data_IF_970764672125
#
_entry.id   IF_970764672125
#
_cell.length_a   1.000
_cell.length_b   1.000
_cell.length_c   1.000
_cell.angle_alpha   90.00
_cell.angle_beta   90.00
_cell.angle_gamma   90.00
#
_symmetry.space_group_name_H-M   'P 1'
#
loop_
_entity.id
_entity.type
_entity.pdbx_description
1 polymer ?
2 non-polymer ?
3 water ?
#
# COMPACT_ATOMS: atom_id res chain seq x y z
N UNK A 11 15.03 7.17 -26.86
CA UNK A 11 15.07 6.90 -25.38
C UNK A 11 14.41 5.56 -25.07
N UNK A 12 14.94 4.81 -24.10
CA UNK A 12 14.26 3.54 -23.74
C UNK A 12 12.95 3.84 -22.98
N UNK A 13 11.98 2.93 -23.07
CA UNK A 13 10.71 3.15 -22.38
C UNK A 13 10.47 2.10 -21.29
N UNK A 14 10.12 2.60 -20.11
CA UNK A 14 9.72 1.75 -18.99
C UNK A 14 8.18 1.83 -18.82
N UNK A 15 7.52 0.68 -18.78
CA UNK A 15 6.06 0.64 -18.60
C UNK A 15 5.71 0.33 -17.14
N UNK A 16 4.78 1.12 -16.58
CA UNK A 16 4.18 0.81 -15.32
C UNK A 16 2.85 0.15 -15.62
N UNK A 17 2.76 -1.16 -15.39
CA UNK A 17 1.49 -1.86 -15.54
C UNK A 17 0.62 -1.67 -14.30
N UNK A 18 -0.60 -1.16 -14.50
CA UNK A 18 -1.48 -0.71 -13.43
C UNK A 18 -2.80 -1.50 -13.43
N UNK A 19 -2.87 -2.49 -12.55
CA UNK A 19 -4.05 -3.35 -12.42
C UNK A 19 -5.33 -2.57 -12.05
N UNK A 20 -6.46 -2.95 -12.65
CA UNK A 20 -7.74 -2.30 -12.36
C UNK A 20 -8.22 -2.50 -10.90
N UNK A 21 -7.69 -3.48 -10.18
CA UNK A 21 -8.15 -3.65 -8.78
C UNK A 21 -7.56 -2.60 -7.82
N UNK A 22 -6.51 -1.90 -8.25
CA UNK A 22 -5.86 -0.92 -7.40
C UNK A 22 -6.75 0.33 -7.30
N UNK A 23 -6.85 0.86 -6.08
CA UNK A 23 -7.48 2.14 -5.86
C UNK A 23 -6.83 3.18 -6.78
N UNK A 24 -7.63 3.80 -7.66
CA UNK A 24 -7.06 4.66 -8.71
C UNK A 24 -6.33 5.86 -8.14
N UNK A 25 -6.72 6.31 -6.95
CA UNK A 25 -6.07 7.50 -6.37
C UNK A 25 -4.61 7.30 -6.04
N UNK A 26 -4.22 6.04 -5.83
CA UNK A 26 -2.84 5.76 -5.46
C UNK A 26 -1.88 6.12 -6.62
N UNK A 27 -2.42 6.19 -7.83
CA UNK A 27 -1.59 6.35 -9.01
C UNK A 27 -0.83 7.69 -8.96
N UNK A 28 -1.40 8.67 -8.27
CA UNK A 28 -0.75 9.97 -8.17
C UNK A 28 0.66 9.92 -7.52
N UNK A 29 0.82 9.05 -6.52
CA UNK A 29 2.11 8.93 -5.84
C UNK A 29 3.14 8.27 -6.71
N UNK A 30 2.70 7.29 -7.47
CA UNK A 30 3.57 6.63 -8.41
C UNK A 30 4.06 7.61 -9.47
N UNK A 31 3.12 8.33 -10.06
CA UNK A 31 3.45 9.36 -11.05
C UNK A 31 4.37 10.42 -10.42
N UNK A 32 4.02 10.90 -9.23
CA UNK A 32 4.86 11.91 -8.58
C UNK A 32 6.26 11.37 -8.39
N UNK A 33 6.38 10.14 -7.88
CA UNK A 33 7.70 9.55 -7.65
C UNK A 33 8.48 9.36 -8.94
N UNK A 34 7.78 8.92 -10.00
CA UNK A 34 8.43 8.71 -11.31
C UNK A 34 8.85 10.05 -11.96
N UNK A 35 7.95 11.02 -12.03
CA UNK A 35 8.28 12.38 -12.54
C UNK A 35 9.55 12.89 -11.83
N UNK A 36 9.59 12.71 -10.52
CA UNK A 36 10.64 13.27 -9.69
C UNK A 36 12.01 12.62 -9.90
N UNK A 37 11.99 11.30 -10.01
CA UNK A 37 13.17 10.50 -10.31
C UNK A 37 13.74 10.82 -11.71
N UNK A 38 12.88 10.88 -12.71
CA UNK A 38 13.33 11.18 -14.07
C UNK A 38 13.92 12.58 -14.23
N UNK A 39 13.28 13.56 -13.57
CA UNK A 39 13.74 14.94 -13.56
C UNK A 39 15.14 15.04 -12.98
N UNK A 40 15.45 14.19 -12.01
CA UNK A 40 16.78 14.20 -11.39
C UNK A 40 17.82 13.52 -12.27
N UNK A 41 17.36 12.79 -13.27
CA UNK A 41 18.25 12.01 -14.13
C UNK A 41 18.22 12.54 -15.55
N UNK A 42 17.76 13.77 -15.70
CA UNK A 42 17.58 14.42 -17.00
C UNK A 42 16.78 13.57 -18.02
N UNK A 43 15.70 12.96 -17.55
CA UNK A 43 14.75 12.29 -18.44
C UNK A 43 15.42 11.33 -19.40
N UNK A 44 16.30 10.47 -18.90
CA UNK A 44 16.95 9.50 -19.77
C UNK A 44 16.06 8.31 -20.15
N UNK A 45 14.89 8.22 -19.52
CA UNK A 45 13.85 7.22 -19.88
C UNK A 45 12.51 7.90 -20.11
N UNK A 46 11.76 7.38 -21.07
CA UNK A 46 10.33 7.59 -21.14
C UNK A 46 9.68 6.59 -20.20
N UNK A 47 8.63 7.04 -19.52
CA UNK A 47 7.75 6.16 -18.76
C UNK A 47 6.36 6.24 -19.38
N UNK A 48 5.67 5.11 -19.33
CA UNK A 48 4.34 4.98 -19.89
C UNK A 48 3.55 4.24 -18.80
N UNK A 49 2.28 4.59 -18.59
CA UNK A 49 1.43 3.85 -17.66
C UNK A 49 0.41 3.04 -18.50
N UNK A 50 0.36 1.74 -18.25
CA UNK A 50 -0.50 0.80 -18.97
C UNK A 50 -1.53 0.19 -18.00
N UNK A 51 -2.71 0.81 -17.93
CA UNK A 51 -3.83 0.22 -17.18
C UNK A 51 -4.19 -1.11 -17.83
N UNK A 52 -4.38 -2.13 -17.03
CA UNK A 52 -4.91 -3.39 -17.54
C UNK A 52 -5.88 -3.99 -16.55
N UNK A 53 -6.74 -4.87 -17.03
CA UNK A 53 -7.77 -5.45 -16.18
C UNK A 53 -7.17 -6.52 -15.27
N UNK A 54 -7.63 -6.56 -14.01
CA UNK A 54 -7.18 -7.59 -13.07
C UNK A 54 -7.07 -8.96 -13.75
N UNK A 55 -5.97 -9.67 -13.51
CA UNK A 55 -5.75 -11.01 -14.08
C UNK A 55 -5.44 -11.06 -15.57
N UNK A 56 -5.26 -9.91 -16.20
CA UNK A 56 -5.00 -9.91 -17.63
C UNK A 56 -3.58 -9.49 -18.02
N UNK A 57 -2.65 -9.50 -17.07
CA UNK A 57 -1.30 -9.04 -17.38
C UNK A 57 -0.73 -9.91 -18.49
N UNK A 58 -0.97 -11.21 -18.38
CA UNK A 58 -0.46 -12.17 -19.36
C UNK A 58 -0.81 -11.88 -20.83
N UNK A 59 -1.89 -11.14 -21.08
CA UNK A 59 -2.33 -10.78 -22.45
C UNK A 59 -1.66 -9.54 -23.00
N UNK A 60 -0.87 -8.84 -22.18
CA UNK A 60 -0.28 -7.56 -22.55
C UNK A 60 0.87 -7.76 -23.51
N UNK A 61 0.79 -7.10 -24.65
CA UNK A 61 1.81 -7.23 -25.69
C UNK A 61 3.15 -6.56 -25.37
N UNK A 62 3.12 -5.52 -24.55
CA UNK A 62 4.35 -4.84 -24.10
C UNK A 62 5.29 -5.65 -23.23
N UNK A 63 4.86 -6.84 -22.81
CA UNK A 63 5.72 -7.83 -22.14
C UNK A 63 5.99 -9.10 -22.96
N UNK A 64 5.57 -9.10 -24.23
CA UNK A 64 5.75 -10.25 -25.12
C UNK A 64 7.12 -10.23 -25.79
N UNK A 65 7.50 -11.39 -26.34
CA UNK A 65 8.68 -11.51 -27.18
C UNK A 65 8.75 -10.42 -28.25
N UNK A 66 7.58 -10.08 -28.81
CA UNK A 66 7.53 -9.34 -30.07
C UNK A 66 7.37 -7.82 -29.95
N UNK A 67 6.65 -7.35 -28.94
CA UNK A 67 6.32 -5.94 -28.85
C UNK A 67 6.81 -5.26 -27.57
N UNK A 68 7.88 -5.79 -26.97
CA UNK A 68 8.20 -5.48 -25.57
C UNK A 68 8.74 -4.07 -25.35
N UNK A 69 8.35 -3.49 -24.21
CA UNK A 69 8.99 -2.29 -23.69
C UNK A 69 10.43 -2.65 -23.30
N UNK A 70 11.22 -1.66 -22.93
CA UNK A 70 12.59 -1.91 -22.48
C UNK A 70 12.65 -2.48 -21.06
N UNK A 71 11.61 -2.20 -20.27
CA UNK A 71 11.48 -2.70 -18.90
C UNK A 71 10.05 -2.48 -18.45
N UNK A 72 9.64 -3.21 -17.41
CA UNK A 72 8.29 -3.00 -16.86
C UNK A 72 8.34 -3.06 -15.35
N UNK A 73 7.43 -2.34 -14.73
CA UNK A 73 7.21 -2.41 -13.28
C UNK A 73 5.76 -2.80 -13.15
N UNK A 74 5.46 -3.82 -12.34
CA UNK A 74 4.06 -4.23 -12.14
C UNK A 74 3.62 -3.75 -10.79
N UNK A 75 2.67 -2.82 -10.76
CA UNK A 75 2.25 -2.17 -9.51
C UNK A 75 1.60 -3.12 -8.49
N UNK A 76 0.74 -4.05 -8.96
CA UNK A 76 0.07 -4.98 -8.07
C UNK A 76 -0.26 -6.28 -8.79
N UNK A 77 0.74 -7.16 -8.93
CA UNK A 77 0.54 -8.36 -9.71
C UNK A 77 -0.41 -9.32 -8.97
N UNK A 78 -1.37 -9.91 -9.69
CA UNK A 78 -2.29 -10.91 -9.09
C UNK A 78 -1.60 -12.26 -9.00
N UNK A 79 -2.12 -13.16 -8.17
CA UNK A 79 -1.62 -14.53 -8.09
C UNK A 79 -1.66 -15.23 -9.46
N UNK A 80 -2.76 -15.06 -10.17
CA UNK A 80 -2.93 -15.61 -11.49
C UNK A 80 -1.83 -15.11 -12.45
N UNK A 81 -1.63 -13.79 -12.47
CA UNK A 81 -0.62 -13.17 -13.35
C UNK A 81 0.80 -13.55 -12.96
N UNK A 82 1.01 -13.71 -11.67
CA UNK A 82 2.31 -14.07 -11.13
C UNK A 82 2.71 -15.47 -11.52
N UNK A 83 1.75 -16.40 -11.47
CA UNK A 83 1.98 -17.76 -11.95
C UNK A 83 2.45 -17.77 -13.42
N UNK A 84 1.81 -16.95 -14.27
CA UNK A 84 2.24 -16.79 -15.65
C UNK A 84 3.67 -16.24 -15.75
N UNK A 85 3.98 -15.21 -14.97
CA UNK A 85 5.33 -14.67 -14.96
C UNK A 85 6.35 -15.68 -14.44
N UNK A 86 5.97 -16.43 -13.40
CA UNK A 86 6.85 -17.43 -12.81
C UNK A 86 7.33 -18.50 -13.77
N UNK A 87 6.49 -18.83 -14.75
CA UNK A 87 6.80 -19.90 -15.72
C UNK A 87 7.32 -19.36 -17.06
N UNK A 88 7.09 -18.07 -17.30
CA UNK A 88 7.51 -17.41 -18.55
C UNK A 88 9.01 -17.14 -18.57
N UNK A 89 9.57 -17.11 -19.77
CA UNK A 89 10.92 -16.61 -19.95
C UNK A 89 10.87 -15.38 -20.83
N UNK A 90 10.79 -14.22 -20.17
CA UNK A 90 10.55 -12.96 -20.85
C UNK A 90 11.80 -12.17 -21.22
N UNK A 91 11.64 -11.25 -22.16
CA UNK A 91 12.73 -10.60 -22.89
C UNK A 91 13.12 -9.20 -22.36
N UNK A 92 12.57 -8.83 -21.20
CA UNK A 92 12.76 -7.50 -20.63
C UNK A 92 12.81 -7.60 -19.09
N UNK A 93 13.57 -6.71 -18.45
CA UNK A 93 13.59 -6.72 -16.98
C UNK A 93 12.21 -6.32 -16.44
N UNK A 94 11.75 -7.04 -15.42
CA UNK A 94 10.47 -6.77 -14.76
C UNK A 94 10.69 -6.61 -13.27
N UNK A 95 10.20 -5.50 -12.73
CA UNK A 95 10.25 -5.24 -11.29
C UNK A 95 8.84 -5.45 -10.70
N UNK A 96 8.73 -6.29 -9.70
CA UNK A 96 7.48 -6.45 -8.98
C UNK A 96 7.44 -5.44 -7.84
N UNK A 97 6.32 -4.77 -7.67
CA UNK A 97 6.15 -3.82 -6.61
C UNK A 97 5.45 -4.49 -5.43
N UNK A 98 6.13 -4.51 -4.28
CA UNK A 98 5.67 -5.14 -3.05
C UNK A 98 5.28 -6.61 -3.18
N UNK A 99 6.14 -7.40 -3.81
CA UNK A 99 6.00 -8.85 -3.85
C UNK A 99 7.37 -9.38 -3.78
N UNK A 100 7.67 -10.16 -2.76
CA UNK A 100 8.93 -10.87 -2.78
C UNK A 100 8.92 -11.99 -3.85
N UNK A 101 10.07 -12.18 -4.49
CA UNK A 101 10.21 -13.16 -5.53
C UNK A 101 11.64 -13.72 -5.48
N UNK A 102 11.80 -15.01 -5.77
CA UNK A 102 13.16 -15.50 -5.86
C UNK A 102 13.51 -15.58 -7.34
N UNK A 103 12.68 -15.00 -8.20
CA UNK A 103 12.98 -14.98 -9.65
C UNK A 103 13.16 -13.55 -10.20
N UNK A 104 12.21 -12.68 -9.85
CA UNK A 104 12.19 -11.31 -10.29
C UNK A 104 12.68 -10.39 -9.20
N UNK A 105 13.35 -9.31 -9.61
CA UNK A 105 13.71 -8.21 -8.72
C UNK A 105 12.43 -7.48 -8.23
N UNK A 106 12.53 -6.85 -7.08
CA UNK A 106 11.36 -6.26 -6.45
C UNK A 106 11.74 -5.08 -5.58
N UNK A 107 10.78 -4.17 -5.42
CA UNK A 107 10.88 -3.08 -4.46
C UNK A 107 9.65 -3.21 -3.54
N UNK A 108 9.90 -3.46 -2.26
CA UNK A 108 8.85 -3.86 -1.31
C UNK A 108 8.91 -3.04 -0.06
N UNK A 109 7.88 -3.14 0.78
CA UNK A 109 7.94 -2.47 2.07
C UNK A 109 7.77 -3.58 3.12
N UNK A 110 8.27 -3.37 4.33
CA UNK A 110 8.07 -4.43 5.34
C UNK A 110 6.69 -4.34 5.96
N UNK A 111 5.77 -5.07 5.35
CA UNK A 111 4.34 -4.98 5.60
C UNK A 111 3.98 -5.38 7.01
N UNK A 112 4.46 -6.55 7.44
CA UNK A 112 4.24 -6.98 8.81
C UNK A 112 4.70 -5.91 9.81
N UNK A 113 5.90 -5.37 9.65
CA UNK A 113 6.39 -4.34 10.56
C UNK A 113 5.55 -3.06 10.56
N UNK A 115 2.17 -2.94 10.29
CA UNK A 115 1.07 -3.29 11.23
C UNK A 115 1.57 -3.28 12.66
N UNK A 116 2.74 -3.88 12.84
CA UNK A 116 3.38 -3.88 14.15
C UNK A 116 3.58 -2.47 14.74
N UNK A 117 4.10 -1.53 13.96
CA UNK A 117 4.23 -0.16 14.45
C UNK A 117 2.89 0.45 14.89
N UNK A 118 1.81 0.19 14.14
CA UNK A 118 0.49 0.72 14.51
C UNK A 118 0.08 0.14 15.87
N UNK A 119 0.24 -1.17 16.02
CA UNK A 119 -0.04 -1.83 17.31
C UNK A 119 0.79 -1.31 18.47
N UNK A 120 2.10 -1.18 18.28
CA UNK A 120 2.99 -0.69 19.34
C UNK A 120 2.69 0.73 19.76
N UNK A 121 2.15 1.56 18.86
CA UNK A 121 1.74 2.91 19.25
C UNK A 121 0.61 2.81 20.27
N UNK A 122 -0.36 1.94 20.00
CA UNK A 122 -1.46 1.69 20.93
C UNK A 122 -0.95 1.06 22.25
N UNK A 123 -0.04 0.09 22.12
CA UNK A 123 0.55 -0.60 23.29
C UNK A 123 1.26 0.36 24.20
N UNK A 124 1.98 1.30 23.58
CA UNK A 124 2.75 2.33 24.25
C UNK A 124 1.85 3.28 24.99
N UNK A 125 0.61 3.44 24.52
CA UNK A 125 -0.40 4.28 25.19
C UNK A 125 -1.29 3.49 26.14
N UNK A 126 -1.00 2.20 26.27
CA UNK A 126 -1.67 1.26 27.20
C UNK A 126 -3.16 1.10 26.96
N UNK A 127 -3.56 1.17 25.68
CA UNK A 127 -4.92 0.80 25.31
C UNK A 127 -5.12 -0.67 25.58
N UNK A 128 -6.33 -1.04 26.00
CA UNK A 128 -6.59 -2.40 26.39
C UNK A 128 -7.36 -3.21 25.36
N UNK A 129 -7.98 -2.52 24.39
CA UNK A 129 -8.53 -3.22 23.24
C UNK A 129 -8.57 -2.30 22.01
N UNK A 130 -8.81 -2.89 20.84
CA UNK A 130 -8.82 -2.12 19.60
C UNK A 130 -9.82 -2.73 18.64
N UNK A 131 -10.29 -1.91 17.71
CA UNK A 131 -11.07 -2.38 16.58
C UNK A 131 -10.25 -2.14 15.30
N UNK A 132 -10.66 -2.79 14.20
CA UNK A 132 -9.97 -2.65 12.91
C UNK A 132 -11.02 -2.60 11.81
N UNK A 133 -10.89 -1.59 10.95
CA UNK A 133 -11.73 -1.51 9.77
C UNK A 133 -10.83 -1.80 8.60
N UNK A 134 -11.15 -2.87 7.88
CA UNK A 134 -10.31 -3.43 6.86
C UNK A 134 -11.00 -3.58 5.54
N UNK A 135 -10.42 -2.95 4.54
CA UNK A 135 -10.77 -3.26 3.17
C UNK A 135 -10.08 -4.59 2.74
N UNK A 136 -10.75 -5.35 1.87
CA UNK A 136 -10.25 -6.70 1.51
C UNK A 136 -8.83 -6.66 0.94
N UNK A 137 -8.01 -7.65 1.33
CA UNK A 137 -6.62 -7.69 0.88
C UNK A 137 -6.55 -7.99 -0.60
N UNK A 138 -5.89 -7.11 -1.34
CA UNK A 138 -5.69 -7.34 -2.77
C UNK A 138 -4.47 -8.20 -3.05
N UNK A 139 -3.70 -8.49 -2.00
CA UNK A 139 -2.50 -9.35 -2.11
C UNK A 139 -1.99 -9.75 -0.73
N UNK A 140 -0.89 -10.52 -0.72
CA UNK A 140 -0.32 -11.03 0.52
C UNK A 140 0.24 -9.91 1.41
N UNK A 141 0.86 -8.91 0.79
CA UNK A 141 1.36 -7.73 1.48
C UNK A 141 0.29 -7.12 2.37
N UNK A 143 -2.46 -8.57 3.56
CA UNK A 143 -2.72 -9.51 4.64
C UNK A 143 -1.66 -9.37 5.72
N UNK A 144 -0.40 -9.31 5.32
CA UNK A 144 0.69 -9.17 6.28
C UNK A 144 0.62 -7.94 7.12
N UNK A 145 0.16 -6.80 6.56
CA UNK A 145 -0.01 -5.59 7.38
C UNK A 145 -1.03 -5.85 8.48
N UNK A 146 -2.10 -6.53 8.11
CA UNK A 146 -3.15 -6.85 9.11
C UNK A 146 -2.63 -7.79 10.19
N UNK A 147 -1.93 -8.83 9.74
CA UNK A 147 -1.34 -9.83 10.64
C UNK A 147 -0.37 -9.17 11.58
N UNK A 148 0.45 -8.25 11.05
CA UNK A 148 1.38 -7.49 11.89
C UNK A 148 0.66 -6.73 13.02
N UNK A 149 -0.46 -6.11 12.70
CA UNK A 149 -1.25 -5.39 13.70
C UNK A 149 -1.88 -6.36 14.72
N UNK A 150 -2.60 -7.35 14.21
CA UNK A 150 -3.37 -8.28 15.03
C UNK A 150 -2.48 -9.11 15.98
N UNK A 151 -1.45 -9.74 15.42
CA UNK A 151 -0.48 -10.52 16.19
C UNK A 151 0.26 -9.69 17.23
N UNK A 152 0.61 -8.46 16.87
CA UNK A 152 1.30 -7.58 17.79
C UNK A 152 0.37 -7.15 18.90
N UNK A 153 -0.92 -7.00 18.59
CA UNK A 153 -1.87 -6.65 19.63
C UNK A 153 -1.95 -7.79 20.65
N UNK A 154 -2.11 -9.02 20.15
CA UNK A 154 -2.15 -10.23 21.00
C UNK A 154 -0.91 -10.32 21.90
N UNK A 155 0.28 -10.05 21.35
CA UNK A 155 1.53 -10.09 22.12
C UNK A 155 1.60 -9.02 23.19
N UNK A 156 0.88 -7.92 23.02
CA UNK A 156 1.00 -6.80 23.95
C UNK A 156 -0.22 -6.54 24.82
N UNK A 157 -1.11 -7.52 24.91
CA UNK A 157 -2.27 -7.44 25.79
C UNK A 157 -3.35 -6.50 25.31
N UNK A 158 -3.44 -6.30 24.00
CA UNK A 158 -4.54 -5.52 23.40
C UNK A 158 -5.53 -6.51 22.80
N UNK A 159 -6.75 -6.55 23.34
CA UNK A 159 -7.78 -7.47 22.84
C UNK A 159 -8.33 -6.97 21.50
N UNK A 160 -8.40 -7.84 20.50
CA UNK A 160 -9.18 -7.54 19.31
C UNK A 160 -10.21 -8.62 19.11
N UNK A 161 -11.41 -8.37 19.61
CA UNK A 161 -12.56 -9.25 19.39
C UNK A 161 -12.86 -9.34 17.89
N UNK A 162 -13.16 -10.56 17.43
CA UNK A 162 -13.38 -10.85 16.01
C UNK A 162 -14.50 -10.03 15.40
N UNK A 163 -15.47 -9.68 16.23
CA UNK A 163 -16.57 -8.88 15.75
C UNK A 163 -16.21 -7.41 15.72
N UNK A 164 -15.01 -7.06 16.20
CA UNK A 164 -14.55 -5.67 16.06
C UNK A 164 -13.61 -5.48 14.90
N UNK A 165 -13.59 -6.45 14.01
CA UNK A 165 -12.99 -6.33 12.72
C UNK A 165 -14.16 -6.16 11.74
N UNK A 166 -14.18 -5.03 11.06
CA UNK A 166 -15.32 -4.65 10.23
C UNK A 166 -14.82 -4.48 8.80
N UNK A 167 -15.41 -5.23 7.86
CA UNK A 167 -15.08 -5.09 6.45
C UNK A 167 -15.55 -3.72 5.96
N UNK A 168 -14.80 -3.15 5.01
CA UNK A 168 -15.19 -1.88 4.38
C UNK A 168 -14.71 -1.81 2.94
N UNK A 169 -15.43 -1.03 2.13
CA UNK A 169 -14.90 -0.66 0.81
C UNK A 169 -13.81 0.38 0.96
N UNK A 170 -12.81 0.29 0.06
CA UNK A 170 -11.67 1.18 0.15
C UNK A 170 -11.98 2.53 -0.50
N UNK A 171 -12.71 3.36 0.23
CA UNK A 171 -13.04 4.72 -0.24
C UNK A 171 -13.44 5.52 0.97
N UNK A 172 -13.53 6.84 0.82
CA UNK A 172 -14.01 7.66 1.90
C UNK A 172 -15.45 7.26 2.27
N UNK A 173 -16.30 7.10 1.25
CA UNK A 173 -17.68 6.61 1.51
C UNK A 173 -17.69 5.26 2.23
N UNK A 174 -16.78 4.37 1.86
CA UNK A 174 -16.63 3.09 2.56
C UNK A 174 -16.29 3.28 4.04
N UNK A 175 -15.43 4.24 4.36
CA UNK A 175 -15.09 4.57 5.74
C UNK A 175 -16.29 5.12 6.48
N UNK A 176 -17.08 5.94 5.78
CA UNK A 176 -18.31 6.49 6.35
C UNK A 176 -19.26 5.32 6.70
N UNK A 177 -19.52 4.41 5.76
CA UNK A 177 -20.36 3.26 6.00
C UNK A 177 -19.87 2.39 7.18
N UNK A 178 -18.56 2.18 7.26
CA UNK A 178 -17.97 1.36 8.30
C UNK A 178 -18.11 2.00 9.68
N UNK A 179 -17.92 3.32 9.76
CA UNK A 179 -18.01 4.02 11.04
C UNK A 179 -19.44 3.97 11.59
N UNK A 180 -20.41 4.03 10.68
CA UNK A 180 -21.83 3.97 11.07
C UNK A 180 -22.15 2.61 11.74
N UNK A 181 -21.54 1.55 11.22
CA UNK A 181 -21.65 0.21 11.85
C UNK A 181 -20.87 0.16 13.14
N UNK A 182 -19.62 0.64 13.13
CA UNK A 182 -18.81 0.74 14.33
C UNK A 182 -19.61 1.39 15.44
N UNK A 184 -22.75 1.37 15.93
CA UNK A 184 -23.84 0.50 16.41
C UNK A 184 -23.41 -0.53 17.43
N UNK A 185 -22.11 -0.77 17.53
CA UNK A 185 -21.56 -1.73 18.49
C UNK A 185 -21.93 -1.31 19.91
N UNK A 186 -22.31 -2.29 20.73
CA UNK A 186 -22.65 -2.04 22.13
C UNK A 186 -21.45 -1.45 22.86
N UNK A 187 -20.28 -2.04 22.64
CA UNK A 187 -19.02 -1.59 23.20
C UNK A 187 -18.02 -1.35 22.08
N UNK A 188 -17.73 -0.09 21.77
CA UNK A 188 -16.69 0.25 20.78
C UNK A 188 -15.35 0.53 21.49
N UNK A 189 -14.25 -0.15 21.07
CA UNK A 189 -12.93 0.09 21.65
C UNK A 189 -12.47 1.54 21.47
N UNK A 190 -11.41 1.88 22.19
CA UNK A 190 -10.89 3.24 22.14
C UNK A 190 -9.71 3.43 21.16
N UNK A 191 -9.27 2.33 20.57
CA UNK A 191 -8.22 2.36 19.53
C UNK A 191 -8.82 1.81 18.27
N UNK A 192 -8.45 2.41 17.14
CA UNK A 192 -8.95 1.97 15.86
C UNK A 192 -7.84 1.95 14.82
N UNK A 193 -7.63 0.79 14.21
CA UNK A 193 -6.73 0.64 13.07
C UNK A 193 -7.53 0.64 11.77
N UNK A 194 -7.15 1.50 10.82
CA UNK A 194 -7.77 1.45 9.48
C UNK A 194 -6.70 1.06 8.49
N UNK A 195 -6.97 0.08 7.65
CA UNK A 195 -5.88 -0.37 6.75
C UNK A 195 -5.84 0.45 5.46
N UNK A 196 -6.58 1.56 5.42
CA UNK A 196 -6.33 2.59 4.37
C UNK A 196 -6.65 3.96 4.94
N UNK A 197 -5.94 4.97 4.44
CA UNK A 197 -6.22 6.35 4.85
C UNK A 197 -7.56 6.84 4.33
N UNK A 198 -8.04 6.35 3.19
CA UNK A 198 -9.36 6.78 2.70
C UNK A 198 -10.44 6.35 3.68
N UNK A 199 -10.28 5.13 4.20
CA UNK A 199 -11.19 4.61 5.19
C UNK A 199 -11.16 5.52 6.41
N UNK A 200 -9.96 5.86 6.87
CA UNK A 200 -9.82 6.73 8.06
C UNK A 200 -10.45 8.10 7.87
N UNK A 201 -10.33 8.67 6.68
CA UNK A 201 -10.94 9.98 6.42
C UNK A 201 -12.47 9.93 6.49
N UNK A 202 -13.05 8.85 6.00
CA UNK A 202 -14.50 8.63 6.09
C UNK A 202 -14.94 8.44 7.55
N UNK A 203 -14.16 7.66 8.29
CA UNK A 203 -14.43 7.44 9.73
C UNK A 203 -14.47 8.75 10.51
N UNK A 204 -13.48 9.59 10.32
CA UNK A 204 -13.41 10.86 11.01
C UNK A 204 -14.59 11.76 10.61
N UNK A 205 -15.06 11.66 9.35
CA UNK A 205 -16.25 12.41 8.90
C UNK A 205 -17.41 12.13 9.88
N UNK A 206 -17.62 10.85 10.15
CA UNK A 206 -18.74 10.40 11.00
C UNK A 206 -18.48 10.77 12.47
N UNK A 207 -17.28 10.47 12.98
CA UNK A 207 -16.94 10.79 14.36
C UNK A 207 -17.06 12.29 14.66
N UNK A 208 -16.68 13.14 13.69
CA UNK A 208 -16.87 14.59 13.83
C UNK A 208 -18.35 15.00 13.91
N UNK A 209 -19.18 14.48 13.02
CA UNK A 209 -20.62 14.73 13.01
C UNK A 209 -21.27 14.32 14.34
N UNK A 210 -20.83 13.18 14.87
CA UNK A 210 -21.39 12.64 16.10
C UNK A 210 -20.68 13.14 17.36
N UNK A 211 -19.72 14.05 17.16
CA UNK A 211 -18.98 14.72 18.25
C UNK A 211 -18.22 13.74 19.17
N UNK A 212 -17.68 12.70 18.57
CA UNK A 212 -16.83 11.77 19.30
C UNK A 212 -15.42 12.34 19.22
N UNK A 213 -14.77 12.44 20.37
CA UNK A 213 -13.47 13.11 20.45
C UNK A 213 -12.30 12.25 19.97
N UNK A 214 -11.50 12.82 19.08
CA UNK A 214 -10.27 12.20 18.63
C UNK A 214 -9.11 13.03 19.16
N UNK A 215 -8.13 12.41 19.85
CA UNK A 215 -7.95 10.99 20.18
C UNK A 215 -8.62 10.57 21.49
N UNK A 216 -9.32 11.49 22.16
CA UNK A 216 -9.79 11.25 23.55
C UNK A 216 -10.78 10.10 23.72
N UNK A 217 -11.82 10.05 22.89
CA UNK A 217 -12.73 8.91 22.88
C UNK A 217 -12.26 7.77 21.99
N UNK A 218 -11.69 8.10 20.84
CA UNK A 218 -11.16 7.10 19.89
C UNK A 218 -9.85 7.62 19.28
N UNK A 219 -8.81 6.78 19.28
CA UNK A 219 -7.56 7.13 18.63
C UNK A 219 -7.37 6.28 17.36
N UNK A 220 -6.98 6.91 16.25
CA UNK A 220 -6.91 6.20 14.97
C UNK A 220 -5.47 6.13 14.48
N UNK A 221 -5.09 5.00 13.91
CA UNK A 221 -3.86 4.89 13.13
C UNK A 221 -4.28 4.27 11.82
N UNK A 222 -3.80 4.81 10.72
CA UNK A 222 -4.21 4.28 9.42
C UNK A 222 -2.97 3.96 8.60
N UNK A 223 -3.11 3.03 7.66
CA UNK A 223 -2.06 2.76 6.68
C UNK A 223 -2.15 3.82 5.58
N UNK A 224 -1.04 4.50 5.32
CA UNK A 224 -1.06 5.61 4.34
C UNK A 224 -0.85 5.11 2.93
N UNK A 226 -2.75 6.80 0.01
CA UNK A 226 -2.90 7.98 -0.85
C UNK A 226 -1.99 9.11 -0.37
N UNK A 227 -1.99 10.20 -1.11
CA UNK A 227 -1.19 11.40 -0.80
C UNK A 227 -1.18 11.76 0.70
N UNK A 228 0.01 11.79 1.31
CA UNK A 228 0.20 12.12 2.73
C UNK A 228 -0.49 13.43 3.20
N UNK A 229 -0.68 14.38 2.30
CA UNK A 229 -1.26 15.66 2.73
C UNK A 229 -2.72 15.58 3.21
N UNK A 230 -3.48 14.61 2.70
CA UNK A 230 -4.88 14.48 3.12
C UNK A 230 -4.99 14.18 4.61
N UNK A 231 -4.09 13.34 5.10
CA UNK A 231 -4.10 13.00 6.53
C UNK A 231 -3.26 13.99 7.36
N UNK A 232 -2.35 14.73 6.70
CA UNK A 232 -1.56 15.75 7.43
C UNK A 232 -2.49 16.87 7.91
N UNK A 233 -3.44 17.24 7.05
CA UNK A 233 -4.25 18.43 7.27
C UNK A 233 -5.72 18.16 7.41
N UNK A 234 -6.10 16.89 7.63
CA UNK A 234 -7.50 16.57 7.94
C UNK A 234 -7.89 17.19 9.30
N UNK A 235 -9.18 17.18 9.61
CA UNK A 235 -9.62 17.65 10.94
C UNK A 235 -10.16 16.44 11.71
N UNK A 236 -9.38 15.90 12.66
CA UNK A 236 -8.02 16.25 13.04
C UNK A 236 -7.02 15.51 12.13
N UNK A 237 -5.73 15.89 12.18
CA UNK A 237 -4.69 15.11 11.51
C UNK A 237 -4.69 13.66 12.01
N UNK A 238 -4.46 12.74 11.07
CA UNK A 238 -4.48 11.31 11.33
C UNK A 238 -3.05 10.78 11.29
N UNK A 239 -2.69 10.08 12.36
CA UNK A 239 -1.42 9.37 12.40
C UNK A 239 -1.43 8.21 11.43
N UNK A 240 -0.36 8.11 10.66
CA UNK A 240 -0.25 7.03 9.68
C UNK A 240 1.06 6.24 9.72
N UNK A 241 0.98 5.02 9.22
CA UNK A 241 2.16 4.25 8.89
C UNK A 241 2.15 4.23 7.34
N UNK A 242 3.13 4.90 6.75
CA UNK A 242 3.03 5.25 5.33
C UNK A 242 3.71 4.24 4.47
N UNK A 243 3.09 3.91 3.35
CA UNK A 243 3.77 3.16 2.32
C UNK A 243 4.49 4.23 1.48
N UNK A 244 5.83 4.25 1.46
CA UNK A 244 6.62 5.33 0.81
C UNK A 244 6.68 5.17 -0.72
N UNK A 245 5.52 5.33 -1.34
CA UNK A 245 5.34 4.97 -2.73
C UNK A 245 6.21 5.82 -3.64
N UNK A 246 6.31 7.13 -3.36
CA UNK A 246 7.14 8.00 -4.22
C UNK A 246 8.60 7.49 -4.30
N UNK A 247 9.23 7.26 -3.14
CA UNK A 247 10.62 6.79 -3.10
C UNK A 247 10.75 5.41 -3.70
N UNK A 249 8.85 4.04 -6.10
CA UNK A 249 8.73 4.17 -7.54
C UNK A 249 10.04 4.68 -8.18
N UNK A 250 10.69 5.65 -7.54
CA UNK A 250 11.99 6.15 -7.99
C UNK A 250 12.99 5.01 -7.97
N UNK A 251 12.99 4.21 -6.91
CA UNK A 251 13.95 3.09 -6.80
C UNK A 251 13.75 2.02 -7.89
N UNK A 252 12.49 1.79 -8.29
CA UNK A 252 12.19 0.94 -9.43
C UNK A 252 12.99 1.36 -10.67
N UNK A 253 13.00 2.65 -11.00
CA UNK A 253 13.79 3.14 -12.13
C UNK A 253 15.30 2.85 -11.97
N UNK A 254 15.82 3.05 -10.76
CA UNK A 254 17.23 2.76 -10.46
C UNK A 254 17.56 1.32 -10.76
N UNK A 255 16.71 0.42 -10.29
CA UNK A 255 16.88 -1.01 -10.54
C UNK A 255 16.81 -1.32 -12.03
N UNK A 256 15.81 -0.75 -12.72
CA UNK A 256 15.70 -0.94 -14.16
C UNK A 256 17.00 -0.62 -14.92
N UNK A 257 17.53 0.57 -14.65
CA UNK A 257 18.76 1.07 -15.24
C UNK A 257 19.93 0.11 -14.97
N UNK A 258 20.05 -0.35 -13.73
CA UNK A 258 21.15 -1.23 -13.36
C UNK A 258 20.99 -2.63 -13.98
N UNK A 259 19.73 -3.05 -14.16
CA UNK A 259 19.45 -4.31 -14.83
C UNK A 259 19.76 -4.26 -16.34
N UNK A 260 19.32 -3.18 -16.99
CA UNK A 260 19.58 -2.99 -18.43
C UNK A 260 21.09 -2.90 -18.70
N UNK A 261 21.78 -2.13 -17.87
CA UNK A 261 23.24 -1.99 -17.97
C UNK A 261 23.98 -3.25 -17.50
N UNK A 262 23.27 -4.26 -16.99
CA UNK A 262 23.87 -5.50 -16.45
C UNK A 262 24.84 -5.34 -15.26
N UNK A 263 24.71 -4.27 -14.49
CA UNK A 263 25.42 -4.18 -13.23
C UNK A 263 24.87 -5.22 -12.24
N UNK A 264 23.54 -5.33 -12.18
CA UNK A 264 22.92 -6.21 -11.21
C UNK A 264 22.13 -7.32 -11.90
N UNK A 265 21.72 -8.28 -11.10
CA UNK A 265 21.08 -9.47 -11.55
C UNK A 265 19.80 -9.73 -10.75
N UNK A 266 18.94 -10.60 -11.29
CA UNK A 266 17.69 -10.93 -10.63
C UNK A 266 17.83 -12.17 -9.79
N UNK A 267 17.23 -12.21 -8.58
CA UNK A 267 16.45 -11.15 -7.90
C UNK A 267 17.28 -10.22 -7.01
N UNK A 268 17.16 -8.93 -7.25
CA UNK A 268 17.59 -7.91 -6.33
C UNK A 268 16.32 -7.40 -5.62
N UNK A 269 16.37 -7.33 -4.29
CA UNK A 269 15.16 -7.09 -3.51
C UNK A 269 15.48 -5.96 -2.54
N UNK A 270 14.87 -4.80 -2.81
CA UNK A 270 14.98 -3.64 -1.93
C UNK A 270 13.78 -3.62 -0.98
N UNK A 271 14.08 -3.53 0.31
CA UNK A 271 13.06 -3.52 1.30
C UNK A 271 13.01 -2.17 2.02
N UNK A 272 11.92 -1.43 1.85
CA UNK A 272 11.75 -0.14 2.49
C UNK A 272 11.17 -0.28 3.87
N UNK A 273 11.45 0.73 4.70
CA UNK A 273 10.78 0.84 5.98
C UNK A 273 9.54 1.73 5.74
N UNK A 274 8.35 1.31 6.17
CA UNK A 274 7.18 2.21 6.06
C UNK A 274 7.10 3.06 7.31
N UNK A 275 7.37 4.39 7.21
CA UNK A 275 7.52 5.16 8.47
C UNK A 275 6.23 5.42 9.22
N UNK A 276 6.30 5.36 10.55
CA UNK A 276 5.21 5.89 11.35
C UNK A 276 5.32 7.41 11.39
N UNK A 277 4.27 8.08 10.93
CA UNK A 277 4.27 9.53 10.86
C UNK A 277 3.25 10.03 11.85
N UNK A 278 3.74 10.53 12.99
CA UNK A 278 2.86 11.01 14.06
C UNK A 278 2.21 12.34 13.68
N UNK A 279 0.89 12.37 13.76
CA UNK A 279 0.13 13.58 13.54
C UNK A 279 -0.49 13.99 14.86
N UNK A 280 -0.56 15.29 15.09
CA UNK A 280 -1.06 15.91 16.35
C UNK A 280 -0.09 16.89 16.96
#
# INVERSE_FOLDING_TARGET
XSLRSKNSQSKPTIALYWSSDISVNIISRFLRGLQSKLAKQNYNYNVVICPYKTDCLHLEKGISKENSFDAAIIANISNYDLEYLNKASLTLPIILFNRLSNKYSSVNVDNYKXGEKASLLFAKKRYKSAAAILTESLNDAXDNRNKGFIETCHKNGIKISENHIIAAENSIHGGVDAAKKLXKLKNTPKALFCNSDSIALGVISVLNKRQISIPDDIEIVAIGXNDREYTEFSTPPVTIVDIPIEEXAGTCISLVEKLINRDIENPTSILFDGPLILRNSEGHHHHHH
#
